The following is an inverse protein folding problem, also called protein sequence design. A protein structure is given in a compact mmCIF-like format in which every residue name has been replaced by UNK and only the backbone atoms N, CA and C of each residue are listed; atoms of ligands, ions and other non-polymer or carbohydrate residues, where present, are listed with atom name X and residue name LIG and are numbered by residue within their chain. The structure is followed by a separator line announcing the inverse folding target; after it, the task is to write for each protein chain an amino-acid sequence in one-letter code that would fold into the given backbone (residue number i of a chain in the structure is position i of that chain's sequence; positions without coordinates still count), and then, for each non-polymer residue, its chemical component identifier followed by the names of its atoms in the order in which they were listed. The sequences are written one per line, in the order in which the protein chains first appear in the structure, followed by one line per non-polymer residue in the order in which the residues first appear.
data_IF_766430467888
#
_entry.id   IF_766430467888
#
_cell.length_a   1.000
_cell.length_b   1.000
_cell.length_c   1.000
_cell.angle_alpha   90.00
_cell.angle_beta   90.00
_cell.angle_gamma   90.00
#
_symmetry.space_group_name_H-M   'P 1'
#
loop_
_entity.id
_entity.type
_entity.pdbx_description
1 polymer ?
#
# COMPACT_ATOMS: atom_id res chain seq x y z
N UNK A 1 -21.75 7.06 -0.31
CA UNK A 1 -21.21 6.36 -0.30
C UNK A 1 -21.41 5.28 -1.27
N UNK A 2 -20.20 4.75 -1.76
CA UNK A 2 -21.13 3.58 -2.94
C UNK A 2 -20.71 2.14 -2.30
N UNK A 3 -21.82 1.32 -2.26
CA UNK A 3 -21.39 0.19 -1.64
C UNK A 3 -20.74 -0.84 -2.55
N UNK A 4 -19.86 -1.68 -2.04
CA UNK A 4 -19.04 -2.75 -3.19
C UNK A 4 -19.54 -3.97 -3.00
N UNK A 5 -19.69 -4.85 -4.10
CA UNK A 5 -19.99 -6.26 -3.69
C UNK A 5 -19.27 -7.52 -3.69
N UNK A 6 -19.37 -8.00 -2.66
CA UNK A 6 -17.74 -9.10 -2.48
C UNK A 6 -19.03 -10.42 -2.09
N UNK A 7 -18.29 -11.55 -1.92
CA UNK A 7 -19.25 -12.64 -1.45
C UNK A 7 -18.93 -13.04 0.41
N UNK A 8 -19.84 -13.33 0.52
CA UNK A 8 -20.17 -13.36 1.88
C UNK A 8 -19.35 -13.78 2.77
N UNK A 9 -18.18 -15.00 2.45
CA UNK A 9 -17.04 -15.20 2.80
C UNK A 9 -15.89 -14.68 2.80
N UNK A 10 -15.81 -13.74 1.48
CA UNK A 10 -14.51 -12.87 1.56
C UNK A 10 -14.82 -11.49 2.87
N UNK A 11 -15.89 -10.96 2.93
CA UNK A 11 -16.58 -10.24 4.26
C UNK A 11 -15.97 -10.46 5.18
N UNK A 12 -16.68 -11.37 5.71
CA UNK A 12 -16.58 -12.34 6.95
C UNK A 12 -14.98 -12.53 7.23
N UNK A 13 -14.17 -12.77 6.41
CA UNK A 13 -12.56 -12.90 6.12
C UNK A 13 -12.09 -11.42 6.33
N UNK A 14 -12.33 -9.97 5.62
CA UNK A 14 -11.73 -9.46 5.72
C UNK A 14 -12.00 -8.48 6.86
N UNK A 15 -13.25 -8.72 7.63
CA UNK A 15 -13.90 -8.12 8.87
C UNK A 15 -13.17 -8.98 10.09
N UNK A 16 -12.74 -10.29 10.09
CA UNK A 16 -11.58 -10.48 10.88
C UNK A 16 -10.55 -10.05 11.07
N UNK A 17 -9.83 -10.01 9.90
CA UNK A 17 -8.65 -9.48 9.29
C UNK A 17 -8.41 -8.09 9.88
N UNK A 18 -9.59 -7.04 9.61
CA UNK A 18 -9.49 -5.75 10.09
C UNK A 18 -9.65 -5.42 11.79
N UNK A 19 -10.38 -6.72 11.94
CA UNK A 19 -10.59 -6.35 13.90
C UNK A 19 -9.44 -7.12 14.28
N UNK A 20 -8.69 -8.01 13.84
CA UNK A 20 -7.40 -8.74 14.58
C UNK A 20 -6.11 -8.15 14.29
N UNK A 21 -6.23 -7.27 13.11
CA UNK A 21 -4.80 -6.36 12.94
C UNK A 21 -4.63 -5.33 13.31
N UNK A 22 -3.91 -4.53 14.09
CA UNK A 22 -4.21 -3.17 14.63
C UNK A 22 -3.48 -2.66 13.18
N UNK A 23 -4.02 -1.34 13.01
CA UNK A 23 -3.72 -0.58 11.76
C UNK A 23 -3.58 -1.08 10.37
N UNK A 24 -4.66 -1.98 10.07
CA UNK A 24 -4.73 -2.40 8.73
C UNK A 24 -6.15 -1.27 8.08
N UNK A 25 -5.68 -1.08 6.81
CA UNK A 25 -6.99 -0.48 6.19
C UNK A 25 -6.96 -0.90 4.57
N UNK A 26 -8.17 -0.78 4.42
CA UNK A 26 -8.41 -1.40 2.58
C UNK A 26 -8.17 -0.04 2.06
N UNK A 27 -7.46 -0.50 1.12
CA UNK A 27 -7.20 0.43 -0.05
C UNK A 27 -7.82 0.07 -1.67
N UNK A 28 -8.14 1.12 -2.20
CA UNK A 28 -8.05 0.58 -3.85
C UNK A 28 -6.81 0.67 -4.50
N UNK A 29 -6.76 -1.06 -5.28
CA UNK A 29 -5.17 -0.68 -6.16
C UNK A 29 -5.59 -0.58 -7.58
N UNK A 30 -6.58 -1.16 -7.74
CA UNK A 30 -6.86 -0.68 -9.34
C UNK A 30 -8.61 -0.83 -9.81
N UNK A 31 -8.97 -0.17 -10.39
CA UNK A 31 -10.22 -0.01 -11.47
C UNK A 31 -10.50 -0.39 -12.30
N UNK A 32 -10.97 -1.34 -13.05
CA UNK A 32 -11.44 -1.88 -14.27
C UNK A 32 -12.66 -2.07 -14.48
N UNK A 33 -12.68 -2.09 -15.78
CA UNK A 33 -14.01 -2.67 -16.37
C UNK A 33 -13.94 -4.06 -17.09
N UNK A 34 -14.96 -4.66 -16.82
CA UNK A 34 -14.77 -6.28 -16.86
C UNK A 34 -16.90 -6.44 -17.34
N UNK A 35 -17.32 -6.58 -18.49
CA UNK A 35 -18.39 -7.03 -19.06
C UNK A 35 -19.35 -5.95 -18.70
N UNK A 36 -19.00 -4.29 -19.12
CA UNK A 36 -19.49 -3.50 -18.56
C UNK A 36 -19.85 -2.80 -17.39
N UNK A 37 -19.19 -3.37 -16.11
CA UNK A 37 -19.38 -2.92 -15.21
C UNK A 37 -18.08 -2.86 -14.69
N UNK A 38 -17.71 -1.17 -13.79
CA UNK A 38 -16.25 -0.99 -13.18
C UNK A 38 -16.47 -2.13 -11.91
N UNK A 39 -14.97 -2.78 -11.88
CA UNK A 39 -14.54 -3.61 -10.77
C UNK A 39 -14.00 -2.95 -10.15
N UNK A 40 -13.66 -2.78 -8.76
CA UNK A 40 -12.90 -2.69 -8.18
C UNK A 40 -11.71 -3.81 -7.31
N UNK A 41 -10.45 -3.53 -7.41
CA UNK A 41 -9.98 -4.23 -6.31
C UNK A 41 -9.31 -3.66 -5.34
N UNK A 42 -9.22 -4.23 -4.52
CA UNK A 42 -8.78 -3.86 -3.11
C UNK A 42 -8.00 -4.66 -2.75
N UNK A 43 -7.19 -3.85 -1.57
CA UNK A 43 -6.17 -4.66 -0.75
C UNK A 43 -6.35 -4.37 0.56
N UNK A 44 -6.20 -5.02 1.00
CA UNK A 44 -5.56 -4.98 2.57
C UNK A 44 -3.25 -4.17 3.23
N UNK A 45 -3.77 -3.56 3.46
CA UNK A 45 -2.36 -2.79 3.48
C UNK A 45 -2.43 -2.42 5.09
N UNK A 46 -1.01 -2.77 5.98
CA UNK A 46 -0.43 -2.70 7.01
C UNK A 46 0.11 -1.47 7.07
N UNK A 47 -0.26 0.18 7.74
CA UNK A 47 0.43 1.00 7.75
C UNK A 47 1.67 0.49 8.34
N UNK A 48 2.75 1.46 8.18
CA UNK A 48 4.18 1.70 8.68
C UNK A 48 4.13 1.98 9.81
N UNK A 49 5.07 1.75 10.62
CA UNK A 49 5.42 2.58 12.23
C UNK A 49 6.39 3.64 11.59
N UNK A 50 5.75 4.60 12.53
CA UNK A 50 6.62 6.55 12.04
C UNK A 50 8.38 5.42 12.45
N UNK A 51 8.85 5.30 13.43
CA UNK A 51 10.11 4.55 13.34
C UNK A 51 10.49 3.96 12.31
N UNK A 52 10.04 3.41 11.47
CA UNK A 52 9.99 2.41 10.08
C UNK A 52 10.30 3.36 9.08
N UNK A 53 9.46 4.34 9.17
CA UNK A 53 9.72 5.52 8.25
C UNK A 53 10.59 6.39 8.21
N UNK A 54 11.27 6.59 9.26
CA UNK A 54 12.37 7.57 9.54
C UNK A 54 13.43 6.65 8.68
N UNK A 55 13.36 5.42 9.20
CA UNK A 55 14.93 4.70 9.12
C UNK A 55 14.83 4.64 7.46
N UNK A 56 13.58 4.59 6.55
CA UNK A 56 13.46 4.44 5.31
C UNK A 56 13.80 6.20 4.83
N UNK A 57 13.17 6.80 4.94
CA UNK A 57 13.85 7.84 4.81
C UNK A 57 15.11 8.49 4.42
N UNK A 58 15.90 7.64 6.04
CA UNK A 58 17.63 8.08 6.04
C UNK A 58 18.40 7.47 5.05
N UNK A 59 18.15 6.08 4.81
CA UNK A 59 18.49 5.29 3.70
C UNK A 59 18.18 5.80 2.34
N UNK A 60 17.36 6.13 1.96
CA UNK A 60 17.11 6.81 0.61
C UNK A 60 17.67 8.02 0.80
N UNK A 61 18.06 8.58 1.42
CA UNK A 61 18.61 10.27 1.14
C UNK A 61 20.22 9.84 1.49
N UNK A 62 20.80 8.82 2.20
CA UNK A 62 21.99 8.46 1.56
C UNK A 62 22.41 7.61 0.62
N UNK A 63 21.13 6.78 -0.30
CA UNK A 63 21.28 6.35 -1.88
C UNK A 63 21.78 7.54 -2.66
N UNK A 64 20.70 8.61 -2.58
CA UNK A 64 20.46 9.86 -3.54
C UNK A 64 21.97 10.58 -3.09
N UNK A 65 23.06 10.89 -2.13
CA UNK A 65 24.12 11.12 -1.79
C UNK A 65 24.94 10.52 -2.46
N UNK A 66 25.23 9.23 -2.12
CA UNK A 66 26.32 8.41 -3.03
C UNK A 66 26.13 8.72 -4.26
N UNK A 67 24.75 8.60 -5.03
CA UNK A 67 24.76 8.28 -6.38
C UNK A 67 25.22 9.62 -6.64
N UNK A 68 24.77 10.96 -6.09
CA UNK A 68 25.60 12.12 -6.46
C UNK A 68 27.05 12.49 -6.61
N UNK A 69 27.40 11.80 -5.59
CA UNK A 69 29.37 12.05 -5.24
C UNK A 69 29.67 11.42 -6.49
N UNK A 70 29.14 9.62 -6.80
CA UNK A 70 29.80 8.92 -7.84
C UNK A 70 29.60 9.63 -9.07
N UNK A 71 28.32 10.64 -9.59
CA UNK A 71 28.32 10.96 -10.58
C UNK A 71 28.95 12.50 -10.58
N UNK A 72 29.80 13.18 -9.46
CA UNK A 72 30.64 13.94 -9.54
C UNK A 72 31.89 13.47 -9.85
N UNK A 73 31.98 12.14 -8.93
CA UNK A 73 34.00 11.78 -9.34
C UNK A 73 33.74 11.07 -10.64
N UNK A 74 32.92 10.97 -11.34
CA UNK A 74 33.31 10.39 -13.07
C UNK A 74 33.23 11.76 -13.56
N UNK A 75 33.26 12.99 -13.32
CA UNK A 75 33.77 13.98 -14.05
C UNK A 75 35.00 14.81 -14.13
#
# INVERSE_FOLDING_TARGET
PRRLLLHRKELDRWERELREQPRTTIVPLRVYLRDGRAKVALGLVRGRRQYDKRQAIASREAQRSMQRALRHAQR
#
